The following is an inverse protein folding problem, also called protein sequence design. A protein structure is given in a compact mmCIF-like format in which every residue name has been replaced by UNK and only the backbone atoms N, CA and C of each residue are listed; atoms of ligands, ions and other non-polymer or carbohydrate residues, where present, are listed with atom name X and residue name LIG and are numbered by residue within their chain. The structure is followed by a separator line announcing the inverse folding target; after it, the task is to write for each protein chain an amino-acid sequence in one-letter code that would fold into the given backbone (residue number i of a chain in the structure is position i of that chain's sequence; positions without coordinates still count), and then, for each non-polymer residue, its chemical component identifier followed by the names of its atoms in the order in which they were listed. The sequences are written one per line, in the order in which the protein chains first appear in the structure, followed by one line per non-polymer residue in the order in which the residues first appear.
data_IF_267836595011
#
_entry.id   IF_267836595011
#
_cell.length_a   1.000
_cell.length_b   1.000
_cell.length_c   1.000
_cell.angle_alpha   90.00
_cell.angle_beta   90.00
_cell.angle_gamma   90.00
#
_symmetry.space_group_name_H-M   'P 1'
#
loop_
_entity.id
_entity.type
_entity.pdbx_description
1 polymer ?
#
# COMPACT_ATOMS: atom_id res chain seq x y z
N UNK A 1 -27.92 -7.58 -5.23
CA UNK A 1 -28.12 -6.25 -5.37
C UNK A 1 -27.79 -5.55 -3.50
N UNK A 2 -26.89 -5.07 -3.01
CA UNK A 2 -26.48 -4.96 -1.97
C UNK A 2 -26.13 -3.24 -1.81
N UNK A 3 -25.87 -2.75 -0.64
CA UNK A 3 -25.86 -1.26 -0.54
C UNK A 3 -25.01 -0.93 -0.92
N UNK A 4 -23.70 -1.58 -1.47
CA UNK A 4 -22.19 -0.60 -1.99
C UNK A 4 -22.31 -0.75 -2.93
N UNK A 5 -23.21 -1.67 -3.81
CA UNK A 5 -23.84 -1.58 -5.33
C UNK A 5 -24.65 -0.34 -5.14
N UNK A 6 -25.00 -0.42 -4.40
CA UNK A 6 -26.59 0.72 -4.87
C UNK A 6 -25.39 2.38 -4.58
N UNK A 7 -24.44 2.14 -3.78
CA UNK A 7 -23.82 3.64 -3.10
C UNK A 7 -23.16 3.92 -4.88
N UNK A 8 -22.17 2.87 -5.17
CA UNK A 8 -21.66 2.69 -6.23
C UNK A 8 -21.99 3.30 -7.05
N UNK A 9 -23.46 3.28 -7.39
CA UNK A 9 -24.18 3.17 -8.80
C UNK A 9 -24.65 5.05 -8.66
N UNK A 10 -24.80 5.32 -7.20
CA UNK A 10 -25.31 6.55 -6.95
C UNK A 10 -24.03 7.69 -7.13
N UNK A 11 -22.93 7.10 -7.32
CA UNK A 11 -21.69 7.96 -7.40
C UNK A 11 -20.77 8.57 -6.11
N UNK A 12 -21.54 8.06 -4.89
CA UNK A 12 -21.33 7.53 -3.26
C UNK A 12 -20.21 7.13 -3.05
N UNK A 13 -19.17 7.03 -4.04
CA UNK A 13 -17.65 6.00 -3.44
C UNK A 13 -17.38 5.70 -2.08
N UNK A 14 -17.66 6.75 -1.38
CA UNK A 14 -16.93 6.39 0.19
C UNK A 14 -17.91 5.70 0.79
N UNK A 15 -19.20 5.74 0.51
CA UNK A 15 -19.98 5.13 1.31
C UNK A 15 -20.25 3.57 0.63
N UNK A 16 -20.02 3.57 -0.62
CA UNK A 16 -20.10 2.31 -1.45
C UNK A 16 -18.67 1.18 -0.98
N UNK A 17 -18.06 1.86 -0.80
CA UNK A 17 -16.45 1.59 0.22
C UNK A 17 -16.85 0.75 1.24
N UNK A 18 -17.47 1.74 2.21
CA UNK A 18 -18.03 1.69 3.90
C UNK A 18 -18.70 0.26 3.92
N UNK A 19 -19.68 0.24 3.23
CA UNK A 19 -20.93 -0.55 3.09
C UNK A 19 -20.41 -2.05 2.26
N UNK A 20 -19.54 -1.66 1.54
CA UNK A 20 -18.46 -3.17 1.10
C UNK A 20 -17.43 -3.72 1.99
N UNK A 21 -16.78 -3.07 2.73
CA UNK A 21 -16.08 -3.47 3.92
C UNK A 21 -16.98 -3.97 5.14
N UNK A 22 -18.20 -3.05 4.86
CA UNK A 22 -18.72 -4.05 6.23
C UNK A 22 -19.22 -5.25 5.97
N UNK A 23 -19.62 -5.52 4.80
CA UNK A 23 -20.15 -6.81 4.49
C UNK A 23 -19.25 -8.06 4.29
N UNK A 24 -17.88 -7.76 3.89
CA UNK A 24 -16.73 -8.30 4.12
C UNK A 24 -16.35 -8.86 5.39
N UNK A 25 -16.70 -7.70 6.46
CA UNK A 25 -16.56 -7.80 7.48
C UNK A 25 -17.09 -9.39 8.32
N UNK A 26 -18.44 -8.99 7.79
CA UNK A 26 -19.74 -9.81 8.34
C UNK A 26 -19.22 -11.31 7.98
N UNK A 27 -19.04 -11.29 6.62
CA UNK A 27 -18.50 -12.53 5.66
C UNK A 27 -17.43 -12.59 4.96
N UNK A 28 -16.48 -13.13 5.30
CA UNK A 28 -14.69 -12.72 4.78
C UNK A 28 -15.15 -13.58 2.88
N UNK A 29 -16.29 -14.56 3.02
CA UNK A 29 -16.44 -14.98 1.92
C UNK A 29 -17.26 -14.45 0.66
N UNK A 30 -18.00 -12.93 1.40
CA UNK A 30 -19.11 -12.95 0.47
C UNK A 30 -18.53 -12.50 -1.06
N UNK A 31 -18.75 -13.62 -1.59
CA UNK A 31 -18.23 -13.00 -3.67
C UNK A 31 -18.75 -11.80 -3.88
N UNK A 32 -19.95 -11.50 -3.58
CA UNK A 32 -20.51 -10.26 -4.03
C UNK A 32 -20.23 -8.74 -3.89
N UNK A 33 -19.38 -8.95 -2.43
CA UNK A 33 -19.34 -8.18 -1.68
C UNK A 33 -17.74 -7.58 -2.34
N UNK A 34 -16.82 -8.82 -2.64
CA UNK A 34 -15.38 -9.22 -2.74
C UNK A 34 -15.34 -8.19 -4.53
N UNK A 35 -16.46 -8.64 -5.19
CA UNK A 35 -16.92 -8.36 -6.30
C UNK A 35 -16.84 -6.64 -6.44
N UNK A 36 -17.60 -6.23 -5.70
CA UNK A 36 -18.06 -4.88 -5.80
C UNK A 36 -16.53 -4.26 -5.34
N UNK A 37 -15.70 -4.88 -3.93
CA UNK A 37 -14.90 -3.98 -3.59
C UNK A 37 -13.56 -4.01 -4.78
N UNK A 38 -13.64 -4.92 -5.67
CA UNK A 38 -12.45 -5.14 -6.82
C UNK A 38 -13.11 -3.88 -7.62
N UNK A 39 -14.24 -3.60 -8.24
CA UNK A 39 -15.07 -2.59 -9.09
C UNK A 39 -14.46 -1.33 -8.38
N UNK A 40 -14.99 -1.02 -6.99
CA UNK A 40 -15.20 0.15 -6.67
C UNK A 40 -13.27 1.00 -6.62
N UNK A 41 -12.33 -0.78 -6.17
CA UNK A 41 -10.70 0.43 -6.14
C UNK A 41 -10.23 1.13 -6.95
N UNK A 42 -10.79 0.99 -8.23
CA UNK A 42 -10.07 2.60 -8.76
C UNK A 42 -10.23 3.89 -8.34
N UNK A 43 -11.72 3.91 -7.62
CA UNK A 43 -12.15 5.12 -7.27
C UNK A 43 -12.25 5.66 -5.92
N UNK A 44 -11.50 4.52 -5.64
CA UNK A 44 -11.02 4.58 -3.79
C UNK A 44 -10.51 6.38 -4.46
N UNK A 45 -10.42 7.26 -3.53
CA UNK A 45 -9.44 8.40 -3.10
C UNK A 45 -9.53 8.45 -1.73
N UNK A 46 -8.24 7.94 -1.37
CA UNK A 46 -7.70 7.60 0.52
C UNK A 46 -8.17 9.54 0.85
N UNK A 47 -8.96 9.39 2.12
CA UNK A 47 -9.36 10.89 2.57
C UNK A 47 -9.14 10.94 3.92
N UNK A 48 -9.63 11.86 4.91
CA UNK A 48 -9.26 11.97 6.48
C UNK A 48 -10.68 11.14 6.74
N UNK A 49 -11.40 10.71 6.20
CA UNK A 49 -12.98 10.16 6.77
C UNK A 49 -13.06 8.48 5.93
N UNK A 50 -12.40 8.23 4.75
CA UNK A 50 -12.20 7.01 4.72
C UNK A 50 -11.03 6.26 4.44
N UNK A 51 -10.16 6.58 5.03
CA UNK A 51 -8.65 6.22 5.48
C UNK A 51 -8.68 4.79 5.92
N UNK A 52 -9.17 4.83 7.17
CA UNK A 52 -9.44 3.30 7.68
C UNK A 52 -10.15 2.50 7.06
N UNK A 53 -11.21 2.57 6.16
CA UNK A 53 -12.10 1.87 5.52
C UNK A 53 -11.03 1.17 4.18
N UNK A 54 -10.59 2.31 3.56
CA UNK A 54 -9.75 2.28 2.43
C UNK A 54 -8.57 1.64 2.84
N UNK A 55 -7.66 1.41 3.77
CA UNK A 55 -6.90 0.63 4.55
C UNK A 55 -7.30 -1.00 4.56
N UNK A 56 -8.51 -0.90 5.48
CA UNK A 56 -9.27 -2.57 5.16
C UNK A 56 -9.37 -2.93 3.58
N UNK A 57 -9.72 -2.14 2.88
CA UNK A 57 -9.98 -2.08 1.40
C UNK A 57 -8.45 -2.64 0.76
N UNK A 58 -7.13 -2.03 0.95
CA UNK A 58 -6.47 -2.29 0.09
C UNK A 58 -5.52 -3.25 0.98
N UNK A 59 -5.97 -4.04 2.37
CA UNK A 59 -5.20 -5.45 3.18
C UNK A 59 -5.94 -6.49 2.26
N UNK A 60 -7.98 -6.48 2.12
CA UNK A 60 -8.07 -7.54 1.80
C UNK A 60 -7.70 -7.64 0.22
N UNK A 61 -7.60 -6.28 -0.74
CA UNK A 61 -7.29 -6.43 -2.25
C UNK A 61 -5.56 -6.98 -2.47
N UNK A 62 -4.48 -7.09 -1.44
CA UNK A 62 -3.10 -7.64 -1.55
C UNK A 62 -3.26 -8.95 -1.52
N UNK A 63 -4.58 -9.70 -0.70
CA UNK A 63 -4.26 -10.59 -0.14
C UNK A 63 -5.29 -11.25 -1.67
N UNK A 64 -5.72 -11.06 -2.77
CA UNK A 64 -6.31 -11.57 -3.78
C UNK A 64 -5.48 -11.59 -4.83
N UNK A 65 -5.58 -12.93 -5.29
CA UNK A 65 -4.22 -13.58 -6.12
C UNK A 65 -4.13 -13.11 -7.86
N UNK A 66 -5.82 -12.84 -8.28
CA UNK A 66 -6.29 -12.43 -9.72
C UNK A 66 -6.73 -10.80 -9.36
N UNK A 67 -6.08 -10.26 -8.44
CA UNK A 67 -6.40 -8.63 -8.57
C UNK A 67 -5.36 -7.62 -9.17
N UNK A 68 -5.40 -6.71 -10.19
CA UNK A 68 -4.85 -5.67 -10.86
C UNK A 68 -3.57 -5.14 -10.46
N UNK A 69 -2.04 -5.21 -10.80
CA UNK A 69 -1.39 -4.85 -10.00
C UNK A 69 -1.21 -3.23 -10.09
N UNK A 70 -2.01 -2.42 -11.08
CA UNK A 70 -2.57 -1.25 -11.58
C UNK A 70 -2.91 -0.56 -10.67
N UNK A 71 -4.45 -1.21 -10.56
CA UNK A 71 -5.40 -0.95 -9.20
C UNK A 71 -4.38 -0.55 -8.20
N UNK A 72 -3.80 -2.02 -7.82
CA UNK A 72 -3.03 -1.62 -6.21
C UNK A 72 -2.29 -0.73 -6.25
N UNK A 73 -1.17 -0.32 -7.26
CA UNK A 73 -0.45 0.34 -7.12
C UNK A 73 -1.30 1.76 -7.00
N UNK A 74 -1.93 1.93 -7.35
CA UNK A 74 -2.87 3.29 -7.25
C UNK A 74 -3.26 3.53 -5.67
N UNK A 75 -3.42 2.06 -4.97
CA UNK A 75 -3.63 2.67 -3.36
C UNK A 75 -2.39 2.26 -3.01
N UNK A 76 -1.34 1.95 -3.25
CA UNK A 76 -0.10 1.39 -2.69
C UNK A 76 0.25 3.29 -2.56
N UNK A 77 0.34 4.09 -3.93
CA UNK A 77 0.55 5.56 -3.91
C UNK A 77 -0.03 6.08 -2.95
N UNK A 78 -1.03 6.07 -2.85
CA UNK A 78 -2.29 6.89 -1.94
C UNK A 78 -1.73 6.81 -0.40
N UNK A 79 -1.30 5.79 -0.11
CA UNK A 79 -1.07 5.47 1.08
C UNK A 79 0.57 5.65 1.72
N UNK A 80 1.11 5.69 0.60
CA UNK A 80 2.42 5.18 1.47
C UNK A 80 3.31 6.38 0.81
N UNK A 81 3.10 7.22 -0.30
CA UNK A 81 3.60 8.13 -1.16
C UNK A 81 4.45 9.00 -0.21
N UNK A 82 3.63 9.95 0.77
CA UNK A 82 3.59 10.75 2.02
C UNK A 82 5.21 10.11 2.85
N UNK A 83 5.00 9.48 3.43
CA UNK A 83 6.16 8.69 4.37
C UNK A 83 7.33 7.84 3.61
N UNK A 84 7.10 8.13 1.81
CA UNK A 84 8.18 7.23 0.99
C UNK A 84 8.90 8.74 0.62
N UNK A 85 8.54 10.01 0.64
CA UNK A 85 8.88 11.11 0.55
C UNK A 85 9.73 11.68 1.62
N UNK A 86 9.07 11.80 2.78
CA UNK A 86 10.00 11.73 4.25
C UNK A 86 10.79 11.27 4.44
N UNK A 87 10.97 9.85 3.99
CA UNK A 87 12.34 8.45 4.53
C UNK A 87 12.91 9.23 3.28
N UNK A 88 12.76 9.68 2.37
CA UNK A 88 13.68 9.63 0.86
C UNK A 88 14.74 10.91 1.72
N UNK A 89 13.82 12.35 2.11
CA UNK A 89 14.70 12.92 2.47
C UNK A 89 15.80 12.81 3.65
N UNK A 90 16.02 12.20 4.76
CA UNK A 90 16.62 11.79 5.02
C UNK A 90 18.60 11.38 4.84
N UNK A 91 19.26 12.04 5.36
CA UNK A 91 21.17 11.76 4.90
C UNK A 91 20.91 10.08 4.81
N UNK A 92 20.54 9.39 5.67
CA UNK A 92 20.75 7.81 5.07
C UNK A 92 19.43 7.33 5.58
N UNK A 93 18.52 6.34 4.54
CA UNK A 93 16.96 5.86 4.57
C UNK A 93 17.21 5.24 6.13
N UNK A 94 18.32 4.29 5.94
CA UNK A 94 18.14 3.42 7.05
C UNK A 94 19.05 4.11 8.29
N UNK A 95 18.79 4.33 9.07
CA UNK A 95 18.94 4.71 10.40
C UNK A 95 17.69 5.14 11.48
N UNK A 96 18.40 5.36 12.56
CA UNK A 96 17.36 5.51 13.68
C UNK A 96 16.24 6.15 14.05
N UNK A 97 17.29 7.27 13.06
CA UNK A 97 16.67 8.73 13.45
C UNK A 97 15.69 9.17 12.17
N UNK A 98 15.35 8.35 10.79
CA UNK A 98 14.60 8.11 10.08
C UNK A 98 12.77 6.94 10.33
N UNK A 99 12.24 8.15 10.82
CA UNK A 99 10.82 7.52 11.51
C UNK A 99 9.72 7.52 10.50
N UNK A 100 10.40 7.90 9.05
CA UNK A 100 9.07 7.60 8.32
C UNK A 100 9.47 6.21 7.64
N UNK A 101 10.73 5.89 7.24
CA UNK A 101 11.43 4.50 7.02
C UNK A 101 11.09 3.45 8.03
N UNK A 102 10.67 3.69 9.39
CA UNK A 102 10.35 2.77 10.16
C UNK A 102 9.13 2.44 10.07
N UNK A 103 8.50 3.81 10.13
CA UNK A 103 6.70 3.25 10.06
C UNK A 103 6.53 2.22 8.41
N UNK A 104 7.55 2.87 7.34
CA UNK A 104 6.91 2.18 6.20
C UNK A 104 7.37 1.06 6.51
N UNK A 105 8.68 0.22 6.94
CA UNK A 105 9.20 -1.10 7.38
C UNK A 105 8.41 -1.48 7.93
N UNK A 106 8.32 -0.87 9.52
CA UNK A 106 6.97 -1.76 10.32
C UNK A 106 5.70 -2.32 9.58
N UNK A 107 5.54 -1.53 8.69
CA UNK A 107 4.09 -1.67 7.74
C UNK A 107 4.20 -3.16 7.07
N UNK A 108 3.44 -4.34 7.21
CA UNK A 108 3.26 -5.34 6.57
C UNK A 108 2.79 -5.36 5.45
N UNK A 109 1.73 -4.34 4.72
CA UNK A 109 1.47 -4.08 3.68
C UNK A 109 2.23 -2.98 3.04
N UNK A 110 3.22 -2.70 3.23
CA UNK A 110 4.20 -1.72 2.53
C UNK A 110 5.00 -3.24 2.31
N UNK A 111 5.34 -3.85 3.06
CA UNK A 111 6.75 -5.45 2.63
C UNK A 111 6.04 -6.25 1.66
N UNK A 112 4.82 -6.35 1.87
CA UNK A 112 4.47 -7.36 0.87
C UNK A 112 3.96 -6.58 -0.34
N UNK A 113 3.38 -5.53 -0.37
CA UNK A 113 3.41 -4.41 -1.67
C UNK A 113 4.85 -4.71 -2.49
N UNK A 114 6.26 -4.24 -2.13
CA UNK A 114 7.21 -4.57 -2.13
C UNK A 114 8.04 -5.84 -3.00
N UNK A 115 7.10 -6.89 -2.87
CA UNK A 115 6.67 -8.30 -3.10
C UNK A 115 6.14 -8.94 -4.15
N UNK A 116 5.37 -8.17 -4.95
CA UNK A 116 4.37 -8.34 -5.91
C UNK A 116 4.42 -7.03 -6.59
N UNK A 117 4.72 -5.76 -6.28
CA UNK A 117 4.45 -4.41 -7.38
C UNK A 117 5.66 -4.36 -7.53
N UNK A 118 5.39 -3.26 -9.10
CA UNK A 118 6.58 -2.86 -9.29
C UNK A 118 5.93 -1.64 -9.75
N UNK A 119 5.96 -0.47 -9.24
CA UNK A 119 4.79 0.90 -8.52
C UNK A 119 5.71 2.07 -10.12
N UNK A 120 5.64 2.03 -10.89
CA UNK A 120 5.55 3.24 -12.26
C UNK A 120 5.32 4.29 -11.80
N UNK A 121 6.42 5.17 -10.45
CA UNK A 121 6.31 6.16 -9.83
C UNK A 121 7.68 7.05 -9.51
N UNK A 122 7.71 8.10 -10.39
CA UNK A 122 8.87 8.59 -10.12
C UNK A 122 9.87 8.76 -8.97
N UNK A 123 9.15 9.06 -7.81
CA UNK A 123 9.59 9.33 -6.21
C UNK A 123 9.72 7.69 -5.49
N UNK A 124 8.89 6.90 -6.08
CA UNK A 124 9.20 5.61 -5.58
C UNK A 124 10.45 4.79 -6.08
N UNK A 125 10.87 4.87 -7.86
CA UNK A 125 12.14 4.38 -7.87
C UNK A 125 13.33 5.15 -7.08
N UNK A 126 12.88 6.18 -7.36
CA UNK A 126 13.84 7.56 -6.39
C UNK A 126 14.41 6.47 -4.41
N UNK A 127 13.12 6.53 -4.65
CA UNK A 127 13.44 6.06 -2.98
C UNK A 127 13.72 4.48 -3.06
N UNK A 128 13.49 3.15 -4.08
CA UNK A 128 13.50 1.98 -3.85
C UNK A 128 15.04 2.32 -4.26
N UNK A 129 15.90 2.86 -5.34
CA UNK A 129 17.30 3.06 -5.59
C UNK A 129 18.32 3.70 -4.74
N UNK A 130 18.47 4.52 -4.10
CA UNK A 130 18.84 4.98 -2.59
C UNK A 130 18.64 3.69 -1.37
N UNK A 131 17.42 3.32 -0.88
CA UNK A 131 17.59 2.13 -0.30
C UNK A 131 18.26 1.02 -0.45
N UNK A 132 18.34 0.60 -1.46
CA UNK A 132 19.21 -0.17 -1.90
C UNK A 132 21.16 0.34 -2.20
N UNK A 133 20.81 1.52 -2.05
CA UNK A 133 22.52 1.81 -2.05
C UNK A 133 22.96 1.94 -0.23
N UNK A 134 21.93 2.24 0.05
CA UNK A 134 22.13 1.89 2.00
C UNK A 134 22.65 1.14 2.46
N UNK A 135 21.83 -0.29 2.27
CA UNK A 135 21.65 -1.44 2.04
C UNK A 135 22.82 -1.93 1.44
N UNK A 136 23.76 -1.34 0.74
CA UNK A 136 25.10 -1.91 0.08
C UNK A 136 25.95 -1.39 0.83
N UNK A 137 26.01 -0.11 1.42
CA UNK A 137 26.83 0.43 2.27
C UNK A 137 26.84 -0.33 3.50
N UNK A 138 26.17 -0.28 4.17
CA UNK A 138 25.97 -1.44 5.84
C UNK A 138 26.35 -2.88 5.83
N UNK A 139 26.26 -3.79 4.54
CA UNK A 139 26.64 -4.80 4.20
C UNK A 139 27.97 -4.33 3.82
N UNK A 140 28.91 -3.72 3.92
CA UNK A 140 30.36 -3.54 3.25
C UNK A 140 30.46 -3.29 4.95
N UNK A 141 30.01 -2.60 5.98
CA UNK A 141 31.05 -1.66 6.75
C UNK A 141 31.21 -3.32 7.87
N UNK A 142 29.97 -3.98 8.03
CA UNK A 142 29.52 -5.49 8.46
C UNK A 142 30.41 -6.33 8.41
N UNK A 143 31.19 -6.19 7.10
CA UNK A 143 32.16 -7.44 6.25
C UNK A 143 33.58 -7.06 6.51
N UNK A 144 34.72 -7.31 7.32
CA UNK A 144 36.23 -7.56 7.43
C UNK A 144 36.65 -8.22 5.93
N UNK A 145 36.74 -7.63 5.04
CA UNK A 145 37.32 -8.18 3.36
C UNK A 145 38.26 -9.64 3.87
N UNK A 146 37.59 -10.74 3.74
CA UNK A 146 39.18 -11.67 4.24
C UNK A 146 40.04 -11.52 2.92
N UNK A 147 41.34 -11.44 3.59
CA UNK A 147 42.34 -11.08 3.12
C UNK A 147 42.48 -12.35 2.44
N UNK A 148 43.04 -12.68 1.15
CA UNK A 148 43.08 -13.73 -0.10
C UNK A 148 44.08 -14.56 0.28
#
# INVERSE_FOLDING_TARGET
MNLGSIYRDLGETDEALKATIKAIELDEGNIEALQNLKSIASDIKINTFNRDYAKKAYEVLLNCNDFSHHKLCQLFVQEHLNDIEKATNADSIISDNNQAFDRLASDWRFRKSLTILIPPHQKIEEFLTRLRKDFLIQTKSDCPIPSS
#
